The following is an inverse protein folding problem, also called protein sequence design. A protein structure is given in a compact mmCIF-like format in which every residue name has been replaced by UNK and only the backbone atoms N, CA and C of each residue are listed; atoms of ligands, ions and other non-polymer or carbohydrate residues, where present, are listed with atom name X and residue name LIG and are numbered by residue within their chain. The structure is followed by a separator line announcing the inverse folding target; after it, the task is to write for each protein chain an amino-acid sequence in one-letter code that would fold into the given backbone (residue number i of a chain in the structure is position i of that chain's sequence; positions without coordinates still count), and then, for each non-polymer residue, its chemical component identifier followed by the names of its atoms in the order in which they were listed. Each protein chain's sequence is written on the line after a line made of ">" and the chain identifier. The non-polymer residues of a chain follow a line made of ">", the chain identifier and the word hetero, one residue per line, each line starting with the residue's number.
data_IF_374256862945
#
_entry.id   IF_374256862945
#
_cell.length_a   1.000
_cell.length_b   1.000
_cell.length_c   1.000
_cell.angle_alpha   90.00
_cell.angle_beta   90.00
_cell.angle_gamma   90.00
#
_symmetry.space_group_name_H-M   'P 1'
#
loop_
_entity.id
_entity.type
_entity.pdbx_description
1 polymer ?
#
# COMPACT_ATOMS: atom_id res chain seq x y z
N UNK A 1 -10.31 3.78 0.82
CA UNK A 1 -8.93 3.80 0.84
C UNK A 1 -7.79 3.09 -0.30
N UNK A 2 -7.12 4.71 -0.41
CA UNK A 2 -5.75 4.45 -1.54
C UNK A 2 -4.62 4.06 -1.60
N UNK A 3 -4.17 3.23 -1.82
CA UNK A 3 -2.18 3.12 -1.91
C UNK A 3 -1.82 3.23 -2.95
N UNK A 4 -0.55 4.00 -2.88
CA UNK A 4 0.56 4.53 -4.06
C UNK A 4 1.43 3.48 -3.18
N UNK A 5 1.65 2.31 -4.26
CA UNK A 5 3.32 1.71 -4.23
C UNK A 5 4.15 2.57 -5.13
N UNK A 6 5.37 3.15 -4.53
CA UNK A 6 6.04 3.73 -5.28
C UNK A 6 6.88 2.76 -6.39
N UNK A 7 6.26 3.05 -7.30
CA UNK A 7 6.92 2.63 -8.99
C UNK A 7 6.20 3.34 -9.96
N UNK A 8 4.74 3.13 -9.73
CA UNK A 8 3.72 3.52 -10.66
C UNK A 8 2.86 4.64 -10.16
N UNK A 9 2.11 5.34 -11.16
CA UNK A 9 1.28 6.72 -10.85
C UNK A 9 -0.09 6.30 -10.57
N UNK A 10 -0.65 4.88 -10.62
CA UNK A 10 -1.80 4.57 -10.22
C UNK A 10 -1.89 4.13 -9.14
N UNK A 11 -3.30 4.95 -8.47
CA UNK A 11 -3.72 4.34 -7.36
C UNK A 11 -4.91 3.76 -7.43
N UNK A 12 -4.84 2.36 -7.14
CA UNK A 12 -5.68 1.17 -6.81
C UNK A 12 -6.81 1.03 -5.80
N UNK A 13 -8.27 1.16 -5.68
CA UNK A 13 -8.93 0.46 -4.70
C UNK A 13 -8.44 -0.89 -4.15
N UNK A 14 -7.51 -0.71 -2.69
CA UNK A 14 -6.93 -2.07 -2.20
C UNK A 14 -7.72 -2.59 -1.00
N UNK A 15 -7.76 -3.87 -1.00
CA UNK A 15 -8.35 -4.41 0.02
C UNK A 15 -6.95 -4.50 1.35
N UNK A 16 -7.61 -3.67 2.49
CA UNK A 16 -6.74 -3.91 3.84
C UNK A 16 -7.30 -4.61 4.85
N UNK A 17 -6.35 -5.44 5.26
CA UNK A 17 -6.88 -6.34 6.22
C UNK A 17 -5.77 -6.01 7.84
N UNK A 18 -6.11 -5.84 8.69
CA UNK A 18 -5.20 -5.84 9.90
C UNK A 18 -4.91 -7.20 10.38
N UNK A 19 -3.76 -7.66 10.58
CA UNK A 19 -2.97 -8.84 10.90
C UNK A 19 -2.75 -8.76 12.67
N UNK A 20 -2.21 -7.65 12.87
CA UNK A 20 -1.36 -7.49 13.88
C UNK A 20 -1.72 -5.66 14.30
N UNK A 21 -1.26 -5.06 15.52
CA UNK A 21 -0.99 -4.42 15.70
C UNK A 21 -0.34 -2.54 14.73
N UNK A 22 0.77 -3.71 14.05
CA UNK A 22 1.51 -2.53 13.83
C UNK A 22 1.64 -3.59 12.05
N UNK A 23 0.90 -4.29 11.70
CA UNK A 23 0.84 -5.31 10.54
C UNK A 23 -0.42 -5.30 10.02
N UNK A 24 -0.20 -4.67 8.45
CA UNK A 24 -1.74 -4.74 7.62
C UNK A 24 -1.39 -5.83 6.29
N UNK A 25 -1.99 -6.38 6.36
CA UNK A 25 -1.76 -6.92 4.81
C UNK A 25 -3.02 -6.53 3.51
N UNK A 26 -2.22 -6.10 2.26
CA UNK A 26 -2.87 -5.54 1.14
C UNK A 26 -3.19 -6.31 0.19
N UNK A 27 -4.31 -6.20 -0.37
CA UNK A 27 -4.80 -7.11 -1.18
C UNK A 27 -4.57 -6.47 -2.48
N UNK A 28 -3.79 -6.05 -3.58
CA UNK A 28 -4.09 -5.73 -5.15
C UNK A 28 -4.64 -6.25 -5.78
N UNK A 29 -5.69 -5.60 -6.48
CA UNK A 29 -6.39 -6.33 -7.54
C UNK A 29 -5.88 -6.81 -8.61
N UNK A 30 -4.68 -6.52 -8.59
CA UNK A 30 -3.81 -6.77 -9.88
C UNK A 30 -1.91 -6.93 -9.41
N UNK A 31 -1.46 -7.99 -10.06
CA UNK A 31 0.06 -8.49 -10.26
C UNK A 31 0.76 -7.01 -10.13
N UNK A 32 1.66 -6.43 -9.43
CA UNK A 32 2.44 -5.11 -9.57
C UNK A 32 4.24 -5.87 -9.70
N UNK A 33 5.09 -5.86 -10.36
CA UNK A 33 6.24 -6.67 -10.75
C UNK A 33 7.34 -5.64 -9.92
N UNK A 34 6.72 -4.54 -9.29
CA UNK A 34 7.75 -3.48 -8.81
C UNK A 34 7.42 -3.62 -7.05
N UNK A 35 7.33 -4.50 -6.57
CA UNK A 35 7.28 -4.79 -5.25
C UNK A 35 8.36 -5.42 -4.98
N UNK A 36 9.23 -5.21 -3.82
CA UNK A 36 9.59 -5.91 -3.08
C UNK A 36 10.07 -5.45 -1.33
N UNK A 37 10.78 -6.46 -0.53
CA UNK A 37 10.48 -6.10 0.80
C UNK A 37 11.81 -4.93 0.85
N UNK A 38 11.02 -4.15 1.82
CA UNK A 38 12.13 -2.74 2.10
C UNK A 38 12.03 -1.47 1.21
N UNK A 39 10.98 -1.51 0.63
CA UNK A 39 10.42 -0.65 -0.07
C UNK A 39 8.75 -0.01 0.83
N UNK A 40 8.93 1.16 0.65
CA UNK A 40 7.68 1.76 1.12
C UNK A 40 6.08 1.77 0.55
N UNK A 41 5.17 1.44 1.14
CA UNK A 41 4.22 1.59 0.68
C UNK A 41 3.58 2.61 1.29
N UNK A 42 2.73 3.74 0.73
CA UNK A 42 2.22 5.28 1.45
C UNK A 42 0.72 4.80 1.12
N UNK A 43 -0.02 5.61 2.25
CA UNK A 43 -1.35 5.43 2.12
C UNK A 43 -2.11 6.90 1.73
N UNK A 44 -3.02 7.22 0.74
CA UNK A 44 -3.68 8.53 1.12
C UNK A 44 -4.71 8.21 1.06
N UNK A 45 -5.85 9.14 1.41
CA UNK A 45 -7.18 9.54 1.36
C UNK A 45 -7.59 10.78 1.16
N UNK A 46 -8.15 10.79 0.37
CA UNK A 46 -8.61 12.09 -0.61
C UNK A 46 -7.29 13.12 -0.78
N UNK A 47 -6.81 12.32 -1.38
CA UNK A 47 -5.56 13.18 -2.27
C UNK A 47 -4.64 13.41 -0.37
N UNK A 48 -4.58 13.09 0.56
CA UNK A 48 -3.91 13.49 1.26
C UNK A 48 -2.91 11.80 1.94
N UNK A 49 -1.55 12.41 2.44
CA UNK A 49 -0.92 11.20 2.61
C UNK A 49 -0.88 11.29 3.99
N UNK A 50 -1.97 9.68 4.47
CA UNK A 50 -2.13 9.48 6.06
C UNK A 50 -1.22 8.79 6.46
N UNK A 51 0.14 7.89 6.01
CA UNK A 51 0.81 7.26 6.66
C UNK A 51 1.61 6.69 5.49
N UNK A 52 2.71 5.91 5.93
CA UNK A 52 3.60 4.79 5.21
C UNK A 52 3.92 3.30 5.77
N UNK A 53 4.19 2.33 5.13
CA UNK A 53 4.56 1.35 5.86
C UNK A 53 5.64 0.52 5.00
N UNK A 54 6.71 0.13 5.99
CA UNK A 54 7.83 -0.67 4.74
C UNK A 54 6.69 -2.03 4.65
N UNK A 55 6.91 -2.38 3.17
CA UNK A 55 6.95 -4.02 2.55
C UNK A 55 8.24 -4.68 3.48
N UNK A 56 7.29 -6.02 3.62
CA UNK A 56 8.38 -7.56 4.39
C UNK A 56 7.34 -8.23 3.47
#
# INVERSE_FOLDING_TARGET
>A
MEVKLRHGPEQWPVKIEEISQDTLKITLPQNDQGIAPGQFAVFYKDGYCIGSGVID
#
